data_IF_110651447854
#
_entry.id   IF_110651447854
#
_cell.length_a   1.000
_cell.length_b   1.000
_cell.length_c   1.000
_cell.angle_alpha   90.00
_cell.angle_beta   90.00
_cell.angle_gamma   90.00
#
_symmetry.space_group_name_H-M   'P 1'
#
loop_
_entity.id
_entity.type
_entity.pdbx_description
1 polymer ?
#
# COMPACT_ATOMS: atom_id res chain seq x y z
N UNK A 1 -10.16 2.56 -1.38
CA UNK A 1 -10.69 4.25 -1.00
C UNK A 1 -9.35 4.38 0.51
N UNK A 2 -9.09 5.53 0.66
CA UNK A 2 -7.62 6.05 1.73
C UNK A 2 -8.12 5.93 3.07
N UNK A 3 -9.01 4.59 3.67
CA UNK A 3 -9.35 4.32 4.58
C UNK A 3 -7.97 4.04 5.47
N UNK A 4 -9.02 3.88 6.71
CA UNK A 4 -8.15 3.43 7.77
C UNK A 4 -7.76 1.27 7.76
N UNK A 5 -8.78 0.84 6.72
CA UNK A 5 -8.28 -0.23 6.48
C UNK A 5 -7.09 -0.21 5.57
N UNK A 6 -7.13 0.64 4.80
CA UNK A 6 -5.76 0.69 3.97
C UNK A 6 -4.49 0.73 4.61
N UNK A 7 -4.52 1.71 5.30
CA UNK A 7 -3.66 2.33 6.10
C UNK A 7 -3.02 0.87 7.14
N UNK A 8 -3.73 0.09 8.00
CA UNK A 8 -3.58 -0.89 8.33
C UNK A 8 -2.66 -2.05 7.74
N UNK A 9 -3.59 -2.34 6.27
CA UNK A 9 -3.00 -3.23 5.56
C UNK A 9 -1.21 -3.28 5.11
N UNK A 10 -1.07 -1.82 5.19
CA UNK A 10 0.44 -1.27 4.19
C UNK A 10 0.76 -1.48 5.57
N UNK A 11 0.48 -0.95 6.74
CA UNK A 11 1.96 -0.68 7.85
C UNK A 11 1.94 -2.59 8.34
N UNK A 12 1.03 -3.31 8.11
CA UNK A 12 1.20 -4.88 7.95
C UNK A 12 2.27 -5.21 7.41
N UNK A 13 2.09 -5.34 6.14
CA UNK A 13 2.77 -5.81 4.82
C UNK A 13 4.43 -6.02 5.50
N UNK A 14 5.30 -5.08 6.09
CA UNK A 14 6.96 -5.21 6.47
C UNK A 14 6.79 -6.81 7.09
N UNK A 15 5.90 -6.79 8.74
CA UNK A 15 5.56 -7.95 9.08
C UNK A 15 5.45 -9.28 8.92
N UNK A 16 5.11 -8.95 7.64
CA UNK A 16 4.36 -10.10 6.40
C UNK A 16 6.05 -10.44 5.18
N UNK A 17 6.98 -9.65 5.50
CA UNK A 17 8.31 -10.20 4.28
C UNK A 17 8.30 -9.17 3.46
N UNK A 18 7.10 -8.41 3.23
CA UNK A 18 7.04 -7.50 1.99
C UNK A 18 7.64 -6.07 2.05
N UNK A 19 8.25 -5.49 1.07
CA UNK A 19 8.80 -4.43 1.54
C UNK A 19 8.16 -3.39 0.73
N UNK A 20 8.30 -2.17 1.35
CA UNK A 20 7.55 -0.83 0.20
C UNK A 20 8.33 0.10 -0.33
N UNK A 21 7.68 -0.27 -1.84
CA UNK A 21 8.54 0.07 -2.64
C UNK A 21 7.95 1.60 -3.06
N UNK A 22 8.99 2.63 -3.00
CA UNK A 22 9.11 4.08 -3.23
C UNK A 22 8.18 4.37 -2.17
N UNK A 23 7.58 5.72 -1.93
CA UNK A 23 6.50 6.73 -1.55
C UNK A 23 5.10 5.75 -2.49
N UNK A 24 3.95 6.69 -1.40
CA UNK A 24 2.62 6.12 -1.92
C UNK A 24 2.18 7.12 -3.14
N UNK A 25 1.40 6.44 -4.33
CA UNK A 25 0.59 7.36 -5.39
C UNK A 25 -0.82 7.60 -4.65
N UNK A 26 -0.42 8.83 -4.63
CA UNK A 26 -2.33 9.75 -4.65
C UNK A 26 -2.90 10.20 -5.94
N UNK A 27 -4.13 9.86 -6.37
CA UNK A 27 -5.01 10.58 -7.31
C UNK A 27 -6.24 10.76 -7.04
N UNK A 28 -7.02 11.22 -7.64
CA UNK A 28 -8.62 11.94 -7.58
C UNK A 28 -9.35 11.08 -8.89
N UNK A 29 -10.38 10.31 -8.51
CA UNK A 29 -11.19 10.16 -9.73
C UNK A 29 -12.67 10.36 -9.71
N UNK A 30 -12.42 12.03 -9.15
CA UNK A 30 -14.06 12.80 -9.86
C UNK A 30 -14.52 12.44 -8.64
N UNK A 31 -14.50 11.41 -7.82
CA UNK A 31 -15.72 11.36 -6.36
C UNK A 31 -14.96 11.18 -5.28
N UNK A 32 -13.86 10.36 -5.66
CA UNK A 32 -12.42 9.87 -4.47
C UNK A 32 -11.32 10.03 -4.45
N UNK A 33 -10.78 10.22 -3.12
CA UNK A 33 -9.13 10.39 -3.14
C UNK A 33 -9.19 8.79 -3.27
N UNK A 34 -7.79 8.78 -4.03
CA UNK A 34 -7.34 7.18 -4.16
C UNK A 34 -6.01 6.71 -3.78
N UNK A 35 -5.36 5.94 -2.93
CA UNK A 35 -4.25 6.05 -2.78
C UNK A 35 -3.91 4.94 -2.48
N UNK A 36 -2.66 4.63 -3.15
CA UNK A 36 -1.71 3.18 -3.81
C UNK A 36 -0.40 3.06 -3.19
N UNK A 37 -0.55 1.47 -2.73
CA UNK A 37 0.62 1.54 -2.51
C UNK A 37 1.58 -0.14 -3.02
N UNK A 38 2.80 0.83 -3.73
CA UNK A 38 3.39 -0.76 -4.08
C UNK A 38 4.01 -1.95 -3.36
N UNK A 39 3.86 -3.00 -3.10
CA UNK A 39 4.68 -3.62 -2.16
C UNK A 39 5.62 -4.95 -3.41
N UNK A 40 6.83 -5.09 -2.82
CA UNK A 40 7.65 -6.12 -3.36
C UNK A 40 7.49 -7.44 -2.44
N UNK A 41 7.58 -8.50 -2.89
CA UNK A 41 7.11 -9.78 -2.35
C UNK A 41 8.66 -10.37 -2.14
N UNK A 42 8.87 -10.97 -0.54
CA UNK A 42 10.13 -11.71 -0.85
C UNK A 42 9.94 -12.64 -1.40
N UNK A 43 11.43 -13.09 -2.24
CA UNK A 43 11.77 -13.66 -3.30
C UNK A 43 11.66 -15.23 -2.56
N UNK A 44 10.35 -16.08 -3.09
CA UNK A 44 10.62 -17.38 -2.30
C UNK A 44 11.85 -17.96 -2.87
N UNK A 45 12.42 -18.53 -1.86
CA UNK A 45 13.82 -19.61 -1.84
C UNK A 45 13.25 -20.90 -2.00
#
# INVERSE_FOLDING_TARGET
PDDAAFCHRVSEAPGLGHELREGPAVTFDGENVVLAQALVRPARS
#
